data_IF_891480861351
#
_entry.id   IF_891480861351
#
_cell.length_a   1.000
_cell.length_b   1.000
_cell.length_c   1.000
_cell.angle_alpha   90.00
_cell.angle_beta   90.00
_cell.angle_gamma   90.00
#
_symmetry.space_group_name_H-M   'P 1'
#
loop_
_entity.id
_entity.type
_entity.pdbx_description
1 polymer ?
#
# COMPACT_ATOMS: atom_id res chain seq x y z
N UNK A 1 -7.27 -5.81 22.85
CA UNK A 1 -7.06 -5.59 21.52
C UNK A 1 -5.72 -5.97 21.10
N UNK A 2 -6.15 -7.35 20.23
CA UNK A 2 -5.05 -7.88 19.47
C UNK A 2 -4.78 -7.29 17.84
N UNK A 3 -3.63 -6.64 18.42
CA UNK A 3 -3.09 -5.57 16.75
C UNK A 3 -2.51 -6.72 16.39
N UNK A 4 -3.69 -7.25 14.97
CA UNK A 4 -3.42 -8.61 14.16
C UNK A 4 -2.82 -8.12 13.32
N UNK A 5 -1.82 -7.26 12.64
CA UNK A 5 -0.88 -7.17 11.64
C UNK A 5 -0.83 -7.73 10.27
N UNK A 6 -1.19 -8.88 10.75
CA UNK A 6 -1.35 -9.63 9.78
C UNK A 6 -2.25 -10.32 9.09
N UNK A 7 -3.91 -9.68 9.15
CA UNK A 7 -4.95 -10.45 8.96
C UNK A 7 -6.08 -9.11 8.83
N UNK A 8 -6.46 -9.18 7.80
CA UNK A 8 -8.00 -8.46 7.81
C UNK A 8 -8.78 -9.25 8.39
N UNK A 9 -10.03 -8.23 9.02
CA UNK A 9 -11.11 -8.90 9.57
C UNK A 9 -12.66 -8.36 9.12
N UNK A 10 -13.47 -8.82 8.92
CA UNK A 10 -15.34 -8.31 8.72
C UNK A 10 -15.86 -8.25 9.81
N UNK A 11 -16.29 -6.52 10.34
CA UNK A 11 -16.53 -6.37 11.33
C UNK A 11 -18.67 -6.62 10.89
N UNK A 12 -19.07 -7.41 11.63
CA UNK A 12 -20.73 -7.86 11.68
C UNK A 12 -21.28 -7.37 13.48
N UNK A 13 -22.64 -7.28 13.35
CA UNK A 13 -23.13 -7.40 14.68
C UNK A 13 -22.69 -8.81 15.38
N UNK A 14 -22.25 -9.55 14.95
CA UNK A 14 -21.94 -11.19 14.95
C UNK A 14 -20.50 -11.17 16.03
N UNK A 15 -19.28 -10.18 15.75
CA UNK A 15 -18.42 -9.70 15.68
C UNK A 15 -17.57 -10.07 14.70
N UNK A 16 -16.15 -10.13 14.70
CA UNK A 16 -15.01 -9.78 13.90
C UNK A 16 -15.03 -11.44 13.46
N UNK A 17 -14.70 -11.51 12.05
CA UNK A 17 -14.72 -12.60 11.17
C UNK A 17 -13.69 -12.65 10.56
N UNK A 18 -12.47 -13.34 10.51
CA UNK A 18 -11.18 -13.42 9.77
C UNK A 18 -11.49 -13.24 8.32
N UNK A 19 -11.27 -12.43 7.34
CA UNK A 19 -11.00 -12.49 5.97
C UNK A 19 -10.31 -12.53 5.32
N UNK A 20 -9.07 -12.30 5.45
CA UNK A 20 -7.98 -12.60 5.33
C UNK A 20 -6.40 -12.74 5.89
N UNK A 21 -6.00 -13.05 5.66
CA UNK A 21 -4.78 -13.32 6.66
C UNK A 21 -3.08 -13.81 5.91
N UNK A 22 -2.28 -13.05 5.91
CA UNK A 22 -0.78 -13.01 5.39
C UNK A 22 0.11 -13.71 5.99
N UNK A 23 0.19 -15.36 5.39
CA UNK A 23 1.00 -16.21 6.02
C UNK A 23 2.75 -15.53 5.81
N UNK A 24 2.83 -15.27 6.68
CA UNK A 24 4.15 -13.96 6.70
C UNK A 24 5.28 -15.19 7.41
N UNK A 25 5.30 -16.30 8.08
CA UNK A 25 5.89 -17.04 8.01
C UNK A 25 7.00 -16.82 9.40
N UNK A 26 8.20 -16.61 9.37
CA UNK A 26 9.16 -16.16 9.89
C UNK A 26 9.37 -14.86 9.89
N UNK A 27 8.98 -14.46 9.19
CA UNK A 27 8.88 -12.61 9.00
C UNK A 27 7.56 -11.86 10.15
N UNK A 28 6.88 -12.96 10.48
CA UNK A 28 5.74 -12.46 11.03
C UNK A 28 6.41 -11.88 12.69
N UNK A 29 5.37 -10.55 12.65
CA UNK A 29 5.99 -10.00 14.26
C UNK A 29 4.99 -9.79 15.16
N UNK A 30 5.14 -11.13 16.30
CA UNK A 30 3.92 -11.19 16.72
C UNK A 30 4.10 -9.98 18.04
N UNK A 31 3.21 -10.49 19.02
CA UNK A 31 2.75 -9.13 19.98
C UNK A 31 4.12 -8.76 20.91
N UNK A 32 4.31 -9.99 21.21
CA UNK A 32 5.27 -10.18 22.56
C UNK A 32 6.63 -9.45 21.98
N UNK A 33 6.90 -9.59 20.86
CA UNK A 33 7.70 -8.72 19.86
C UNK A 33 7.71 -7.43 19.39
N UNK A 34 6.62 -6.65 19.37
CA UNK A 34 6.10 -5.32 19.23
C UNK A 34 6.56 -4.76 20.04
N UNK A 35 7.15 -4.94 21.14
CA UNK A 35 7.29 -3.57 22.19
C UNK A 35 9.01 -3.66 22.31
N UNK A 36 9.60 -4.58 21.55
CA UNK A 36 10.98 -4.50 21.62
C UNK A 36 11.07 -3.96 20.06
N UNK A 37 12.05 -2.91 19.79
CA UNK A 37 12.92 -2.53 18.58
C UNK A 37 13.48 -3.19 17.96
N UNK A 38 14.18 -3.97 18.66
CA UNK A 38 15.43 -5.05 17.60
C UNK A 38 14.48 -5.99 17.49
N UNK A 39 13.44 -6.62 18.53
CA UNK A 39 12.42 -7.71 17.73
C UNK A 39 12.65 -7.43 16.43
N UNK A 40 11.93 -6.34 15.49
CA UNK A 40 11.32 -5.64 14.71
C UNK A 40 12.30 -6.01 13.46
N UNK A 41 13.25 -6.65 13.75
CA UNK A 41 14.93 -7.09 12.23
C UNK A 41 14.17 -7.91 11.24
N UNK A 42 13.89 -7.84 10.32
CA UNK A 42 13.36 -8.16 9.46
C UNK A 42 11.81 -8.47 9.47
N UNK A 43 11.31 -8.30 10.35
CA UNK A 43 9.53 -8.36 10.64
C UNK A 43 9.36 -7.85 9.82
N UNK A 44 7.86 -8.36 8.66
CA UNK A 44 7.04 -7.56 7.91
C UNK A 44 5.47 -7.17 9.04
N UNK A 45 5.67 -5.36 8.76
CA UNK A 45 4.72 -4.89 9.41
C UNK A 45 3.72 -3.83 8.09
N UNK A 46 2.40 -4.25 7.96
CA UNK A 46 1.29 -4.24 6.99
C UNK A 46 0.84 -3.01 7.69
N UNK A 47 0.76 -1.90 7.05
CA UNK A 47 0.46 -0.73 7.25
C UNK A 47 -0.87 -0.04 6.56
N UNK A 48 -1.15 -0.27 5.21
CA UNK A 48 -2.32 0.17 4.75
C UNK A 48 -2.46 -0.97 3.53
N UNK A 49 -3.94 -0.86 3.58
CA UNK A 49 -4.80 -1.70 2.42
C UNK A 49 -6.13 -1.16 2.21
N UNK A 50 -5.97 -1.11 0.72
CA UNK A 50 -7.34 -1.34 0.08
C UNK A 50 -7.37 -2.11 -0.77
N UNK A 51 -9.26 -2.44 -0.94
CA UNK A 51 -9.23 -3.21 -1.82
C UNK A 51 -10.51 -2.77 -2.84
N UNK A 52 -10.27 -3.61 -3.78
CA UNK A 52 -11.82 -3.30 -4.59
C UNK A 52 -12.18 -4.98 -5.33
N UNK A 53 -12.79 -5.19 -5.87
CA UNK A 53 -13.50 -6.22 -6.22
C UNK A 53 -12.61 -7.94 -7.14
N UNK A 54 -11.11 -6.99 -7.39
CA UNK A 54 -10.43 -7.70 -8.41
C UNK A 54 -9.10 -8.01 -7.57
N UNK A 55 -8.83 -6.83 -6.79
CA UNK A 55 -7.54 -6.65 -6.23
C UNK A 55 -7.42 -6.03 -4.73
N UNK A 56 -6.67 -6.59 -3.95
CA UNK A 56 -6.04 -6.15 -2.76
C UNK A 56 -4.58 -5.54 -2.97
N UNK A 57 -4.57 -4.08 -2.94
CA UNK A 57 -3.04 -3.06 -2.94
C UNK A 57 -2.92 -3.43 -0.97
N UNK A 58 -1.61 -3.57 -0.92
CA UNK A 58 -0.86 -3.58 0.53
C UNK A 58 0.02 -3.25 0.39
N UNK A 59 0.54 -2.38 1.01
CA UNK A 59 1.57 -1.51 1.72
C UNK A 59 2.43 -2.12 2.55
N UNK A 60 3.51 -2.24 3.58
CA UNK A 60 4.30 -2.78 4.17
C UNK A 60 5.90 -2.44 4.78
N UNK A 61 6.30 -2.23 5.92
CA UNK A 61 7.76 -2.20 6.25
C UNK A 61 8.54 -3.33 6.26
N UNK A 62 9.53 -3.94 6.34
CA UNK A 62 10.77 -4.68 6.79
C UNK A 62 11.07 -3.89 8.17
N UNK A 63 11.72 -3.97 9.03
CA UNK A 63 12.55 -3.62 10.22
C UNK A 63 12.02 -2.34 10.76
N UNK A 64 10.77 -2.15 10.60
CA UNK A 64 10.19 -1.28 10.43
C UNK A 64 10.64 0.45 11.57
N UNK A 65 11.40 0.08 12.46
CA UNK A 65 12.19 0.92 13.33
C UNK A 65 13.23 1.03 13.88
N UNK A 66 13.75 0.38 12.58
CA UNK A 66 16.02 -0.13 12.10
C UNK A 66 16.09 0.95 11.46
N UNK A 67 17.34 1.38 11.22
CA UNK A 67 18.14 2.33 9.99
C UNK A 67 17.76 1.37 8.71
N UNK A 68 18.15 0.54 8.81
CA UNK A 68 17.51 -0.46 7.53
C UNK A 68 16.09 -0.53 6.65
N UNK A 69 14.76 -0.22 8.13
CA UNK A 69 13.98 -0.18 7.32
C UNK A 69 13.53 0.12 5.98
N UNK A 70 12.73 -0.68 4.99
CA UNK A 70 12.29 -0.94 3.79
C UNK A 70 11.10 -0.83 3.82
N UNK A 71 10.77 0.21 2.85
CA UNK A 71 8.66 0.19 2.14
C UNK A 71 8.76 -1.17 0.86
N UNK A 72 7.79 -1.41 0.70
CA UNK A 72 6.98 -2.05 -0.14
C UNK A 72 5.91 -1.84 -0.45
N UNK A 73 5.09 -2.27 -1.71
CA UNK A 73 4.13 -2.19 -2.08
C UNK A 73 3.90 -3.28 -3.23
N UNK A 74 2.23 -3.81 -3.14
CA UNK A 74 2.26 -4.90 -3.95
C UNK A 74 0.40 -5.12 -4.28
N UNK A 75 -0.08 -5.50 -5.09
CA UNK A 75 -1.44 -6.35 -5.46
C UNK A 75 -1.40 -7.92 -5.22
N UNK A 76 -2.68 -8.27 -4.96
CA UNK A 76 -2.90 -9.33 -4.72
C UNK A 76 -4.25 -9.75 -5.41
N UNK A 77 -3.96 -10.62 -6.44
CA UNK A 77 -4.96 -10.28 -7.76
C UNK A 77 -5.97 -12.12 -6.48
N UNK A 78 -7.18 -11.04 -6.58
CA UNK A 78 -7.77 -12.17 -6.04
C UNK A 78 -8.24 -13.84 -6.77
N UNK A 79 -8.98 -13.59 -7.85
CA UNK A 79 -9.17 -14.55 -8.52
C UNK A 79 -8.13 -15.38 -9.14
N UNK A 80 -6.71 -14.53 -9.60
CA UNK A 80 -5.88 -15.75 -10.02
C UNK A 80 -4.79 -16.15 -9.04
N UNK A 81 -4.82 -15.50 -7.66
CA UNK A 81 -3.99 -15.51 -6.00
C UNK A 81 -2.69 -15.43 -6.44
N UNK A 82 -2.13 -14.60 -7.28
CA UNK A 82 -1.35 -14.22 -7.92
C UNK A 82 -0.45 -12.57 -6.91
N UNK A 83 0.54 -12.49 -5.99
CA UNK A 83 0.98 -11.62 -5.60
C UNK A 83 2.18 -11.08 -6.63
N UNK A 84 2.01 -9.54 -6.70
CA UNK A 84 3.26 -9.02 -7.35
C UNK A 84 3.88 -7.83 -6.21
N UNK A 85 4.39 -7.71 -5.85
CA UNK A 85 5.38 -7.12 -4.98
C UNK A 85 6.53 -6.16 -5.69
N UNK A 86 6.77 -4.66 -5.30
CA UNK A 86 8.11 -4.37 -5.03
C UNK A 86 8.64 -3.16 -4.53
N UNK A 87 9.66 -2.89 -4.25
CA UNK A 87 10.25 -2.38 -3.36
C UNK A 87 9.96 -0.95 -3.72
N UNK A 88 9.86 0.13 -2.75
CA UNK A 88 9.55 1.42 -2.30
C UNK A 88 8.12 1.56 -1.85
N UNK A 89 7.33 2.37 -1.61
CA UNK A 89 5.54 2.84 -1.42
C UNK A 89 5.01 3.38 -2.43
N UNK A 90 5.98 3.66 -3.96
CA UNK A 90 5.26 4.17 -4.96
C UNK A 90 5.74 2.83 -6.53
N UNK A 91 4.25 2.81 -7.16
CA UNK A 91 4.21 1.97 -8.22
C UNK A 91 4.97 3.25 -9.09
N UNK A 92 5.72 2.42 -10.23
CA UNK A 92 6.12 3.53 -11.42
C UNK A 92 5.50 3.31 -12.28
N UNK A 93 4.64 4.37 -13.12
CA UNK A 93 3.88 4.65 -14.25
C UNK A 93 4.70 4.69 -15.09
N UNK A 94 5.09 3.99 -16.25
CA UNK A 94 5.52 3.66 -17.38
C UNK A 94 4.98 4.74 -18.64
N UNK A 95 3.70 4.82 -18.59
CA UNK A 95 2.76 5.71 -19.63
C UNK A 95 3.30 7.19 -19.83
N UNK A 96 3.39 7.33 -18.28
CA UNK A 96 3.83 8.82 -18.03
C UNK A 96 5.23 9.14 -17.37
N UNK A 97 5.67 8.16 -17.39
CA UNK A 97 7.44 8.46 -16.65
C UNK A 97 7.15 8.63 -15.25
N UNK A 98 6.40 8.53 -14.44
CA UNK A 98 6.15 8.74 -13.25
C UNK A 98 5.72 8.01 -11.93
N UNK A 99 6.86 8.38 -11.08
CA UNK A 99 5.68 7.50 -9.83
C UNK A 99 4.66 7.98 -9.20
N UNK A 100 3.63 7.54 -8.65
CA UNK A 100 2.55 7.27 -8.55
C UNK A 100 2.21 6.75 -6.53
N UNK A 101 1.77 7.15 -6.06
CA UNK A 101 1.33 6.50 -4.47
C UNK A 101 -0.35 6.08 -4.80
N UNK A 102 -0.71 5.14 -4.38
CA UNK A 102 -2.12 4.02 -4.34
C UNK A 102 -2.76 4.71 -2.75
N UNK A 103 -3.68 6.20 -3.02
CA UNK A 103 -4.10 6.75 -2.52
C UNK A 103 -5.35 6.24 -1.47
N UNK A 104 -6.33 5.11 -2.30
CA UNK A 104 -7.65 4.98 -1.93
C UNK A 104 -8.29 4.47 -3.28
N UNK A 105 -9.83 3.61 -3.20
CA UNK A 105 -10.50 3.45 -4.07
C UNK A 105 -11.78 4.23 -4.10
N UNK A 106 -12.02 4.64 -5.55
CA UNK A 106 -13.15 4.94 -5.78
C UNK A 106 -14.55 4.15 -5.46
N UNK A 107 -15.90 5.04 -5.50
CA UNK A 107 -16.79 4.28 -5.44
C UNK A 107 -16.93 3.14 -6.42
N UNK A 108 -16.68 3.01 -7.59
CA UNK A 108 -17.22 2.26 -8.91
C UNK A 108 -15.92 1.24 -8.54
N UNK A 109 -15.15 1.71 -7.62
CA UNK A 109 -13.98 0.30 -7.82
C UNK A 109 -12.47 0.65 -8.18
N UNK A 110 -12.30 1.78 -8.75
CA UNK A 110 -11.34 1.91 -9.56
C UNK A 110 -10.03 2.48 -8.34
N UNK A 111 -8.50 1.92 -8.56
CA UNK A 111 -7.31 2.23 -7.50
C UNK A 111 -7.45 4.01 -7.95
N UNK A 112 -6.94 4.78 -6.71
CA UNK A 112 -6.42 6.46 -7.34
C UNK A 112 -4.63 6.74 -6.74
N UNK A 113 -4.65 7.44 -7.51
CA UNK A 113 -3.36 8.30 -6.51
C UNK A 113 -3.53 9.69 -7.14
N UNK A 114 -3.13 10.53 -5.93
CA UNK A 114 -3.09 12.07 -5.70
C UNK A 114 -1.27 12.35 -5.94
N UNK A 115 -1.69 13.27 -7.10
CA UNK A 115 0.10 14.05 -7.53
C UNK A 115 -0.16 15.17 -7.23
N UNK A 116 1.11 15.63 -6.43
CA UNK A 116 0.94 17.04 -6.66
C UNK A 116 2.05 17.57 -7.84
N UNK A 117 1.15 18.88 -8.27
CA UNK A 117 1.80 19.58 -9.60
C UNK A 117 3.81 19.78 -9.52
N UNK A 118 3.83 19.70 -8.28
CA UNK A 118 5.55 20.36 -8.21
C UNK A 118 6.32 18.57 -7.86
N UNK A 119 5.25 17.60 -7.91
CA UNK A 119 5.98 16.45 -8.07
C UNK A 119 6.29 16.02 -9.98
N UNK A 120 5.53 16.72 -10.53
CA UNK A 120 5.67 16.53 -11.85
C UNK A 120 6.70 16.79 -12.40
N UNK A 121 7.36 16.09 -13.54
CA UNK A 121 8.17 16.42 -14.24
C UNK A 121 7.80 17.51 -15.24
N UNK A 122 8.62 18.58 -15.85
CA UNK A 122 8.24 19.49 -16.59
C UNK A 122 7.38 19.22 -17.79
N UNK A 123 7.86 18.22 -18.32
CA UNK A 123 7.00 17.48 -19.59
C UNK A 123 5.75 16.95 -19.22
N UNK A 124 5.31 16.71 -17.55
CA UNK A 124 3.94 16.12 -17.40
C UNK A 124 3.53 17.20 -17.36
N UNK A 125 3.61 18.35 -16.62
CA UNK A 125 3.13 19.41 -16.30
C UNK A 125 2.50 19.94 -17.59
N UNK A 126 3.35 20.71 -18.90
CA UNK A 126 2.95 20.49 -19.70
C UNK A 126 2.19 20.19 -20.79
N UNK A 127 2.27 19.25 -20.79
CA UNK A 127 1.23 18.17 -21.27
C UNK A 127 0.11 18.04 -20.29
N UNK A 128 0.09 18.21 -18.86
CA UNK A 128 -1.41 18.18 -18.41
C UNK A 128 -2.17 19.29 -18.18
N UNK A 129 -0.88 20.58 -18.79
CA UNK A 129 -1.95 21.97 -18.58
C UNK A 129 -1.81 22.36 -17.22
N UNK A 130 -0.63 21.75 -16.44
CA UNK A 130 -1.27 22.00 -14.71
C UNK A 130 0.31 22.95 -14.51
N UNK A 131 -0.59 24.47 -13.41
CA UNK A 131 0.87 25.00 -13.12
C UNK A 131 1.62 24.65 -11.81
N UNK A 132 2.99 24.73 -11.54
CA UNK A 132 3.12 24.31 -10.28
C UNK A 132 2.75 24.41 -9.07
N UNK A 133 1.89 25.97 -9.21
CA UNK A 133 0.98 25.93 -7.56
C UNK A 133 -0.54 25.56 -7.92
N UNK A 134 -0.47 24.51 -8.63
CA UNK A 134 -1.89 24.06 -9.24
C UNK A 134 -2.54 23.37 -8.15
N UNK A 135 -3.64 22.82 -8.45
CA UNK A 135 -4.92 21.49 -7.76
C UNK A 135 -3.70 20.31 -7.85
N UNK A 136 -3.78 19.40 -7.24
CA UNK A 136 -3.58 17.97 -6.78
C UNK A 136 -4.38 17.16 -8.28
N UNK A 137 -3.37 16.48 -9.13
CA UNK A 137 -3.94 15.68 -9.90
C UNK A 137 -4.15 14.95 -9.58
N UNK A 138 -5.82 13.71 -10.07
CA UNK A 138 -6.31 12.43 -9.47
C UNK A 138 -5.74 12.09 -10.75
N UNK A 139 -4.81 10.60 -10.05
CA UNK A 139 -4.94 9.63 -11.43
C UNK A 139 -5.64 8.36 -11.24
N UNK A 140 -6.36 7.67 -11.79
CA UNK A 140 -6.82 6.47 -11.82
C UNK A 140 -6.45 5.40 -12.78
N UNK A 141 -6.67 4.67 -11.69
CA UNK A 141 -5.82 3.12 -12.02
C UNK A 141 -7.19 2.26 -13.05
N UNK A 142 -7.35 1.84 -14.17
CA UNK A 142 -7.95 1.11 -14.78
C UNK A 142 -7.35 -0.68 -14.99
#
# INVERSE_FOLDING_TARGET
EMCIRDSIYTISEQGLTPYLVFELGEWHWNEQQQLDVEGCDKKIAIDYILENAEYIYFHFHTSLYLEESQSYCGFYHKEKKTVVCQKGDSLFDKMNNQHIQIRGVTSDGHFFALLQPDELSDDNQRRMGVEEEGNPIMVMLY
#
